data_IF_294579386885
#
_entry.id   IF_294579386885
#
_cell.length_a   1.000
_cell.length_b   1.000
_cell.length_c   1.000
_cell.angle_alpha   90.00
_cell.angle_beta   90.00
_cell.angle_gamma   90.00
#
_symmetry.space_group_name_H-M   'P 1'
#
loop_
_entity.id
_entity.type
_entity.pdbx_description
1 polymer ?
#
# COMPACT_ATOMS: atom_id res chain seq x y z
N UNK A 1 16.66 -25.90 3.91
CA UNK A 1 17.30 -27.59 3.52
C UNK A 1 19.14 -27.08 3.65
N UNK A 2 19.50 -26.99 4.75
CA UNK A 2 20.90 -26.87 4.52
C UNK A 2 22.14 -28.06 4.72
N UNK A 3 22.67 -28.61 3.63
CA UNK A 3 23.77 -29.83 3.88
C UNK A 3 24.65 -29.77 4.82
N UNK A 4 24.90 -30.42 6.07
CA UNK A 4 26.00 -30.94 6.43
C UNK A 4 26.94 -31.81 5.98
N UNK A 5 28.33 -30.73 6.05
CA UNK A 5 29.92 -31.22 5.33
C UNK A 5 30.17 -31.64 6.87
N UNK A 6 30.11 -33.56 5.64
CA UNK A 6 31.37 -34.18 6.73
C UNK A 6 32.53 -33.53 6.63
N UNK A 7 33.35 -33.37 8.12
CA UNK A 7 34.58 -32.74 8.42
C UNK A 7 35.54 -34.03 9.00
N UNK A 8 36.58 -34.51 8.69
CA UNK A 8 37.57 -34.98 8.34
C UNK A 8 37.98 -36.33 9.96
N UNK A 9 37.59 -37.56 10.23
CA UNK A 9 38.50 -38.49 11.23
C UNK A 9 39.98 -38.16 10.42
N UNK A 10 40.68 -38.03 11.01
CA UNK A 10 42.09 -38.22 10.15
C UNK A 10 42.42 -39.41 12.00
N UNK A 11 43.03 -39.98 11.76
CA UNK A 11 43.47 -40.73 12.32
C UNK A 11 44.95 -40.61 12.63
N UNK A 12 45.19 -39.89 13.78
CA UNK A 12 46.99 -39.98 14.07
C UNK A 12 47.30 -41.64 14.23
N UNK A 13 48.00 -41.78 13.11
CA UNK A 13 48.88 -43.08 13.44
C UNK A 13 50.06 -42.91 14.65
N UNK A 14 50.31 -42.81 16.16
CA UNK A 14 50.93 -43.22 16.61
C UNK A 14 52.23 -44.06 16.25
N UNK A 15 53.25 -43.63 15.60
CA UNK A 15 54.42 -45.22 15.46
C UNK A 15 54.77 -44.88 16.59
N UNK A 16 54.87 -45.80 17.79
CA UNK A 16 55.72 -46.85 18.77
C UNK A 16 56.63 -47.18 17.93
N UNK A 17 58.09 -46.40 18.03
CA UNK A 17 59.34 -46.72 17.60
C UNK A 17 59.81 -47.70 19.60
N UNK A 18 58.97 -49.05 18.61
CA UNK A 18 60.01 -49.77 19.51
C UNK A 18 61.39 -50.23 19.72
N UNK A 19 62.16 -49.50 20.50
CA UNK A 19 63.48 -50.06 20.43
C UNK A 19 63.66 -51.17 21.24
N UNK A 20 63.93 -52.49 20.48
CA UNK A 20 64.51 -53.56 21.32
C UNK A 20 65.64 -53.21 21.69
N UNK A 21 66.04 -53.96 23.05
CA UNK A 21 67.32 -53.74 23.53
C UNK A 21 68.11 -55.22 22.20
N UNK A 22 69.36 -54.96 21.67
CA UNK A 22 69.84 -56.12 20.65
C UNK A 22 70.99 -56.66 22.11
N UNK A 23 70.17 -57.99 22.55
CA UNK A 23 71.27 -58.60 23.22
C UNK A 23 72.33 -59.10 22.12
N UNK A 24 73.57 -58.69 22.09
CA UNK A 24 74.74 -59.24 21.59
C UNK A 24 74.91 -60.30 22.37
N UNK A 25 75.22 -61.86 21.70
CA UNK A 25 75.88 -63.02 22.10
C UNK A 25 77.29 -62.53 23.02
N UNK A 26 77.29 -63.64 23.82
CA UNK A 26 78.52 -63.80 24.06
C UNK A 26 79.23 -64.61 23.67
N UNK A 27 80.83 -63.81 23.35
CA UNK A 27 81.55 -64.20 22.24
C UNK A 27 83.34 -63.80 22.95
N UNK A 28 83.69 -65.31 23.75
CA UNK A 28 84.99 -65.20 23.97
C UNK A 28 85.81 -64.23 24.55
N UNK A 29 86.42 -63.86 25.62
CA UNK A 29 86.80 -62.99 25.94
C UNK A 29 88.79 -63.65 25.91
N UNK A 30 89.27 -62.63 25.57
CA UNK A 30 90.83 -62.89 25.12
C UNK A 30 91.61 -62.36 26.89
N UNK A 31 92.03 -63.00 27.68
CA UNK A 31 92.80 -63.01 28.63
C UNK A 31 94.11 -61.72 28.29
N UNK A 32 94.37 -60.86 27.94
CA UNK A 32 95.61 -60.15 28.41
C UNK A 32 95.74 -58.87 28.71
N UNK A 33 96.77 -59.18 29.96
CA UNK A 33 96.11 -58.09 31.26
C UNK A 33 96.93 -56.39 30.44
N UNK A 34 95.77 -55.72 30.89
CA UNK A 34 96.10 -54.15 30.91
C UNK A 34 94.94 -53.84 31.87
N UNK A 35 95.99 -53.65 33.31
CA UNK A 35 95.33 -52.72 34.43
C UNK A 35 94.89 -51.18 34.31
N UNK A 36 95.18 -50.53 32.75
CA UNK A 36 95.23 -49.08 32.73
C UNK A 36 93.48 -48.84 32.28
N UNK A 37 92.28 -49.66 31.87
CA UNK A 37 91.59 -49.04 31.08
C UNK A 37 90.18 -48.77 31.78
N UNK A 38 90.26 -49.94 33.31
CA UNK A 38 88.61 -49.97 34.45
C UNK A 38 88.60 -48.12 34.66
N UNK A 39 89.22 -47.53 34.88
CA UNK A 39 89.25 -45.64 35.38
C UNK A 39 88.34 -45.50 33.71
N UNK A 40 88.91 -45.37 32.29
CA UNK A 40 87.76 -44.55 31.59
C UNK A 40 86.63 -45.51 31.45
N UNK A 41 86.47 -46.68 31.62
CA UNK A 41 85.46 -47.24 31.29
C UNK A 41 84.31 -46.46 32.47
N UNK A 42 84.91 -46.11 33.94
CA UNK A 42 83.73 -45.76 34.95
C UNK A 42 83.51 -44.45 34.22
N UNK A 43 84.97 -43.87 33.96
CA UNK A 43 84.37 -42.36 33.49
C UNK A 43 83.47 -42.05 31.95
N UNK A 44 83.59 -42.99 31.31
CA UNK A 44 82.77 -43.66 30.45
C UNK A 44 81.00 -43.00 31.09
N UNK A 45 80.76 -44.39 31.94
CA UNK A 45 79.53 -44.95 32.59
C UNK A 45 78.96 -43.57 33.30
N UNK A 46 79.74 -43.08 34.04
CA UNK A 46 79.28 -41.71 34.92
C UNK A 46 79.05 -40.48 33.97
N UNK A 47 79.59 -40.51 32.70
CA UNK A 47 79.49 -39.50 31.47
C UNK A 47 78.15 -39.69 31.06
N UNK A 48 77.60 -40.83 30.78
CA UNK A 48 76.39 -41.52 29.89
C UNK A 48 75.13 -41.68 31.17
N UNK A 49 75.60 -41.75 32.08
CA UNK A 49 74.47 -41.67 33.39
C UNK A 49 74.18 -40.19 33.86
N UNK A 50 75.25 -39.10 33.27
CA UNK A 50 74.78 -37.55 33.40
C UNK A 50 74.16 -36.91 32.35
N UNK A 51 74.56 -37.64 31.18
CA UNK A 51 73.71 -37.57 30.25
C UNK A 51 72.67 -37.78 29.99
N UNK A 52 72.17 -38.97 30.83
CA UNK A 52 70.98 -39.21 30.24
C UNK A 52 69.72 -38.82 31.41
N UNK A 53 70.64 -38.14 32.44
CA UNK A 53 69.89 -37.43 33.12
C UNK A 53 69.19 -36.26 32.91
N UNK A 54 70.59 -35.50 32.08
CA UNK A 54 70.22 -33.87 31.63
C UNK A 54 69.26 -34.20 30.91
N UNK A 55 68.79 -35.18 29.70
CA UNK A 55 67.69 -35.57 28.84
C UNK A 55 66.88 -35.69 29.43
N UNK A 56 66.47 -36.49 30.97
CA UNK A 56 65.43 -36.55 31.25
C UNK A 56 65.02 -35.62 31.86
N UNK A 57 65.74 -34.41 32.57
CA UNK A 57 65.60 -33.35 33.22
C UNK A 57 64.85 -32.52 31.97
N UNK A 58 65.18 -31.82 30.77
CA UNK A 58 64.86 -31.25 29.75
C UNK A 58 63.75 -31.76 29.22
N UNK A 59 63.42 -33.40 28.94
CA UNK A 59 62.01 -34.01 28.98
C UNK A 59 60.94 -33.85 29.51
N UNK A 60 61.71 -33.87 30.94
CA UNK A 60 60.15 -33.29 31.63
C UNK A 60 60.15 -32.00 32.14
N UNK A 61 61.10 -31.20 31.65
CA UNK A 61 60.42 -29.73 31.52
C UNK A 61 59.85 -29.33 30.57
N UNK A 62 60.07 -29.88 29.45
CA UNK A 62 59.12 -30.04 28.01
C UNK A 62 57.93 -30.24 27.88
N UNK A 63 57.66 -31.82 28.77
CA UNK A 63 56.39 -31.93 29.22
C UNK A 63 55.52 -31.31 29.68
N UNK A 64 56.35 -30.54 31.09
CA UNK A 64 55.16 -29.37 32.04
C UNK A 64 55.39 -28.04 31.15
N UNK A 65 55.91 -27.61 30.44
CA UNK A 65 55.81 -26.39 29.08
C UNK A 65 54.78 -26.73 28.31
N UNK A 66 54.44 -27.86 27.75
CA UNK A 66 53.44 -28.39 26.75
C UNK A 66 52.44 -28.81 27.72
N UNK A 67 52.47 -29.27 29.04
CA UNK A 67 51.31 -29.19 29.61
C UNK A 67 50.50 -27.73 30.05
N UNK A 68 51.18 -26.84 30.79
CA UNK A 68 51.01 -25.33 30.92
C UNK A 68 50.51 -24.87 29.52
N UNK A 69 50.89 -25.01 28.20
CA UNK A 69 50.16 -23.94 27.29
C UNK A 69 48.91 -25.14 26.62
N UNK A 70 48.94 -26.16 27.04
CA UNK A 70 47.43 -26.83 26.64
C UNK A 70 46.32 -26.10 27.51
N UNK A 71 46.91 -25.91 29.32
CA UNK A 71 46.17 -25.67 30.63
C UNK A 71 45.72 -23.65 29.76
N UNK A 72 46.32 -23.06 29.14
CA UNK A 72 46.09 -21.89 28.61
C UNK A 72 45.23 -21.98 27.49
N UNK A 73 45.64 -22.68 26.33
CA UNK A 73 44.46 -22.88 25.18
C UNK A 73 43.20 -23.43 25.77
N UNK A 74 43.48 -24.28 26.52
CA UNK A 74 41.82 -24.64 27.67
C UNK A 74 41.17 -23.45 28.08
N UNK A 75 42.08 -22.73 28.57
CA UNK A 75 40.99 -21.46 29.91
C UNK A 75 40.65 -20.23 28.37
N UNK A 76 41.37 -20.62 27.63
CA UNK A 76 41.10 -19.70 26.73
C UNK A 76 39.91 -19.84 25.82
N UNK A 77 39.73 -21.29 25.20
CA UNK A 77 38.40 -21.71 24.68
C UNK A 77 37.51 -21.76 25.48
N UNK A 78 37.82 -22.20 26.53
CA UNK A 78 36.44 -21.86 27.55
C UNK A 78 36.35 -20.28 27.19
N UNK A 79 36.62 -19.06 27.42
CA UNK A 79 36.37 -17.60 27.68
C UNK A 79 35.52 -17.87 26.31
N UNK A 80 36.20 -18.75 25.09
CA UNK A 80 35.56 -17.70 23.87
C UNK A 80 34.23 -18.38 23.73
N UNK A 81 33.67 -20.02 24.23
CA UNK A 81 32.69 -20.64 24.37
C UNK A 81 32.16 -19.68 24.95
N UNK A 82 32.07 -19.26 26.17
CA UNK A 82 30.88 -18.08 27.21
C UNK A 82 30.99 -17.10 26.59
N UNK A 83 31.73 -16.33 25.82
CA UNK A 83 31.68 -15.20 25.21
C UNK A 83 30.93 -15.45 23.91
N UNK A 84 30.96 -16.78 22.85
CA UNK A 84 29.78 -16.96 22.13
C UNK A 84 27.81 -16.88 22.76
N UNK A 85 28.37 -18.33 23.89
CA UNK A 85 27.10 -17.98 24.44
C UNK A 85 26.26 -16.91 25.07
N UNK A 86 26.86 -16.09 25.45
CA UNK A 86 26.55 -14.27 25.99
C UNK A 86 26.15 -14.00 24.61
N UNK A 87 26.71 -13.79 23.39
CA UNK A 87 26.33 -13.25 22.18
C UNK A 87 25.02 -13.65 21.65
N UNK A 88 25.22 -14.92 21.70
CA UNK A 88 23.70 -16.04 21.04
C UNK A 88 22.25 -15.41 21.89
N UNK A 89 22.49 -15.57 23.64
CA UNK A 89 21.34 -15.18 24.03
C UNK A 89 21.00 -13.39 23.91
N UNK A 90 22.29 -12.70 23.57
CA UNK A 90 21.87 -11.31 22.95
C UNK A 90 21.34 -11.45 21.73
N UNK A 91 21.58 -11.94 20.63
CA UNK A 91 21.02 -12.37 19.59
C UNK A 91 19.26 -12.67 19.77
N UNK A 92 19.28 -13.53 20.69
CA UNK A 92 17.70 -14.13 20.94
C UNK A 92 17.05 -13.09 21.62
N UNK A 93 17.27 -12.25 22.72
CA UNK A 93 17.13 -11.56 23.14
C UNK A 93 16.46 -10.06 21.93
N UNK A 94 17.05 -9.42 21.32
CA UNK A 94 17.03 -8.71 20.14
C UNK A 94 15.83 -9.11 18.96
N UNK A 95 16.13 -10.76 18.81
CA UNK A 95 14.89 -11.28 17.81
C UNK A 95 13.65 -11.32 18.40
N UNK A 96 13.43 -11.25 19.57
CA UNK A 96 12.53 -11.48 20.11
C UNK A 96 11.82 -9.86 20.32
N UNK A 97 12.65 -9.28 20.55
CA UNK A 97 11.83 -7.71 20.65
C UNK A 97 11.72 -7.39 19.74
N UNK A 98 12.01 -7.38 17.71
CA UNK A 98 12.23 -7.29 16.65
C UNK A 98 10.70 -8.09 16.51
N UNK A 99 10.52 -9.23 16.78
CA UNK A 99 8.88 -10.02 16.43
C UNK A 99 8.02 -9.02 17.35
N UNK A 100 8.14 -8.78 18.67
CA UNK A 100 6.94 -7.46 19.12
C UNK A 100 6.56 -6.78 18.83
N UNK A 101 7.82 -5.83 18.23
CA UNK A 101 7.45 -4.78 17.06
C UNK A 101 6.83 -5.21 15.66
N UNK A 102 7.10 -6.19 15.02
CA UNK A 102 6.40 -6.77 13.99
C UNK A 102 5.15 -6.74 14.33
N UNK A 103 4.83 -7.46 15.65
CA UNK A 103 3.68 -7.08 16.00
C UNK A 103 2.82 -5.93 16.04
N UNK A 104 3.35 -5.50 16.57
CA UNK A 104 2.74 -3.87 17.15
C UNK A 104 2.27 -3.34 15.69
N UNK A 105 3.38 -3.05 15.27
CA UNK A 105 3.15 -2.70 13.24
C UNK A 105 2.04 -3.30 12.45
N UNK A 106 1.50 -4.96 12.68
CA UNK A 106 0.63 -5.71 12.16
C UNK A 106 -0.51 -4.95 12.85
N UNK A 107 -0.62 -4.60 14.00
CA UNK A 107 -2.17 -4.23 14.74
C UNK A 107 -2.22 -2.74 13.91
N UNK A 108 -1.22 -2.17 13.89
CA UNK A 108 -1.47 -0.46 13.70
C UNK A 108 -1.94 -0.22 12.16
N UNK A 109 -1.01 -1.36 11.23
CA UNK A 109 -1.65 -0.94 9.59
C UNK A 109 -2.89 -1.92 9.91
N UNK A 110 -3.44 -2.89 10.26
CA UNK A 110 -4.93 -3.53 10.21
C UNK A 110 -5.87 -2.23 11.00
N UNK A 111 -5.70 -1.56 12.35
CA UNK A 111 -6.30 -0.22 12.48
C UNK A 111 -6.50 0.78 11.50
N UNK A 112 -5.19 0.94 10.74
CA UNK A 112 -5.39 2.31 9.60
C UNK A 112 -6.19 1.84 8.63
N UNK A 113 -6.19 0.24 8.29
CA UNK A 113 -6.92 -0.31 7.19
C UNK A 113 -8.35 -0.16 7.11
N UNK A 114 -8.57 -0.28 8.51
CA UNK A 114 -10.07 -0.19 8.94
C UNK A 114 -10.56 1.37 8.91
N UNK A 115 -9.72 2.13 9.30
CA UNK A 115 -10.00 3.82 8.85
C UNK A 115 -10.45 4.13 7.81
N UNK A 116 -9.17 3.47 7.14
CA UNK A 116 -9.46 4.17 5.50
C UNK A 116 -10.57 3.70 5.12
N UNK A 117 -11.08 2.24 5.22
CA UNK A 117 -12.68 1.78 4.66
C UNK A 117 -13.78 2.82 5.60
N UNK A 118 -13.67 3.05 6.80
CA UNK A 118 -14.45 4.01 7.46
C UNK A 118 -14.44 5.61 6.87
N UNK A 119 -13.43 6.38 6.22
CA UNK A 119 -13.61 7.42 5.83
C UNK A 119 -14.17 7.23 4.21
N UNK A 120 -13.75 6.17 3.25
CA UNK A 120 -14.40 5.56 2.08
C UNK A 120 -15.67 5.50 2.39
N UNK A 121 -16.27 4.79 3.00
CA UNK A 121 -17.77 4.35 3.49
C UNK A 121 -18.17 5.62 3.85
N UNK A 122 -18.27 7.00 4.56
CA UNK A 122 -18.53 8.04 5.03
C UNK A 122 -18.65 9.06 3.47
N UNK A 123 -17.43 8.94 2.61
CA UNK A 123 -17.46 9.29 1.42
C UNK A 123 -18.66 9.11 0.52
N UNK A 124 -18.72 8.06 0.13
CA UNK A 124 -19.44 7.57 -0.46
C UNK A 124 -21.47 7.95 0.01
N UNK A 125 -21.27 7.73 1.14
CA UNK A 125 -22.49 8.04 1.49
C UNK A 125 -22.79 9.70 1.93
N UNK A 126 -22.22 10.11 2.02
CA UNK A 126 -22.51 12.00 1.76
C UNK A 126 -22.40 11.87 0.16
N UNK A 127 -21.52 11.21 -0.81
CA UNK A 127 -21.94 11.46 -2.29
C UNK A 127 -22.88 11.20 -2.69
N UNK A 128 -23.88 10.09 -1.74
CA UNK A 128 -25.27 9.42 -2.30
C UNK A 128 -25.99 10.49 -1.86
N UNK A 129 -26.28 11.06 -0.52
CA UNK A 129 -27.17 11.79 -0.31
C UNK A 129 -26.97 13.25 -1.00
N UNK A 130 -25.90 13.88 -1.25
CA UNK A 130 -25.73 14.77 -2.00
C UNK A 130 -26.43 14.87 -3.53
N UNK A 131 -26.33 13.37 -4.26
CA UNK A 131 -26.69 12.80 -5.48
C UNK A 131 -28.63 13.13 -4.88
N UNK A 132 -29.24 12.50 -3.87
CA UNK A 132 -30.45 12.55 -3.40
C UNK A 132 -30.85 13.81 -3.61
N UNK A 133 -30.37 14.89 -3.14
CA UNK A 133 -30.92 15.62 -2.61
C UNK A 133 -30.44 16.80 -3.98
N UNK A 134 -29.82 16.28 -4.70
CA UNK A 134 -29.55 17.14 -6.23
C UNK A 134 -30.52 16.51 -7.18
N UNK A 135 -31.37 15.21 -7.01
CA UNK A 135 -32.22 14.55 -7.39
C UNK A 135 -33.53 15.20 -6.70
N UNK A 136 -34.03 16.20 -5.93
CA UNK A 136 -34.99 16.76 -5.22
C UNK A 136 -34.99 18.33 -5.85
N UNK A 137 -33.67 18.54 -5.99
CA UNK A 137 -34.13 19.87 -6.57
C UNK A 137 -34.15 20.42 -8.29
N UNK A 138 -33.61 19.07 -8.97
CA UNK A 138 -33.94 19.35 -10.35
C UNK A 138 -35.75 18.99 -10.71
N UNK A 139 -36.02 18.84 -10.11
CA UNK A 139 -37.92 19.36 -10.48
C UNK A 139 -37.80 20.88 -10.27
N UNK A 140 -37.40 21.35 -9.27
CA UNK A 140 -37.69 22.71 -9.08
C UNK A 140 -37.13 23.38 -10.04
N UNK A 141 -36.06 23.37 -10.01
CA UNK A 141 -35.27 24.02 -11.57
C UNK A 141 -35.80 24.25 -13.05
N UNK A 142 -36.18 23.06 -13.23
CA UNK A 142 -36.92 22.86 -14.11
C UNK A 142 -38.62 23.49 -14.04
N UNK A 143 -39.19 23.84 -13.22
CA UNK A 143 -40.68 24.14 -12.92
C UNK A 143 -39.97 25.66 -13.09
N UNK A 144 -38.92 26.07 -12.78
CA UNK A 144 -38.41 27.68 -12.62
C UNK A 144 -38.36 28.18 -14.06
N UNK A 145 -37.68 27.30 -14.62
CA UNK A 145 -37.43 27.73 -15.89
C UNK A 145 -38.88 27.66 -17.24
N UNK A 146 -39.77 26.39 -16.36
CA UNK A 146 -40.87 26.92 -17.42
C UNK A 146 -41.88 27.95 -16.94
N UNK A 147 -41.82 28.09 -16.00
CA UNK A 147 -42.71 29.54 -15.21
C UNK A 147 -41.96 30.75 -15.85
N UNK A 148 -40.64 30.79 -15.99
CA UNK A 148 -39.86 32.13 -16.83
C UNK A 148 -40.39 31.95 -18.12
N UNK A 149 -40.20 31.12 -18.93
CA UNK A 149 -40.67 30.61 -20.45
C UNK A 149 -42.07 31.02 -20.52
N UNK A 150 -43.52 30.72 -19.98
CA UNK A 150 -44.49 31.13 -19.80
C UNK A 150 -44.40 32.96 -19.77
N UNK A 151 -43.91 33.42 -18.40
CA UNK A 151 -43.49 35.10 -18.38
C UNK A 151 -42.84 35.39 -19.64
N UNK A 152 -41.98 34.98 -20.19
CA UNK A 152 -41.71 35.62 -21.36
C UNK A 152 -42.46 35.61 -23.07
N UNK A 153 -43.38 34.58 -23.10
CA UNK A 153 -44.03 34.00 -23.67
C UNK A 153 -45.04 34.83 -23.79
N UNK A 154 -45.90 35.31 -22.37
CA UNK A 154 -46.36 36.57 -21.87
C UNK A 154 -46.39 37.96 -22.13
N UNK A 155 -44.98 38.53 -22.47
CA UNK A 155 -44.13 39.47 -22.53
C UNK A 155 -44.27 39.63 -24.59
N UNK A 156 -44.12 38.38 -24.89
CA UNK A 156 -43.80 38.57 -26.40
C UNK A 156 -45.09 39.00 -26.98
N UNK A 157 -46.15 38.04 -26.17
CA UNK A 157 -47.71 38.08 -27.26
C UNK A 157 -48.64 39.19 -26.39
N UNK A 158 -48.24 40.18 -25.02
CA UNK A 158 -49.13 40.69 -24.61
C UNK A 158 -50.05 39.30 -23.58
N UNK A 159 -50.06 40.07 -22.59
CA UNK A 159 -51.13 39.09 -21.59
C UNK A 159 -52.60 38.67 -21.88
N UNK A 160 -53.16 39.82 -22.29
CA UNK A 160 -54.50 39.19 -23.30
C UNK A 160 -54.57 38.60 -23.97
N UNK A 161 -53.52 38.88 -25.20
CA UNK A 161 -53.63 37.80 -26.53
C UNK A 161 -52.90 36.81 -26.31
N UNK A 162 -51.93 36.13 -24.91
CA UNK A 162 -51.58 35.33 -24.69
C UNK A 162 -52.52 34.14 -24.20
N UNK A 163 -53.79 35.22 -22.91
CA UNK A 163 -54.92 34.57 -22.27
C UNK A 163 -55.86 33.69 -23.29
N UNK A 164 -56.05 35.14 -24.34
CA UNK A 164 -57.07 34.44 -25.70
C UNK A 164 -56.23 32.94 -26.06
N UNK A 165 -55.10 32.99 -26.46
CA UNK A 165 -54.71 32.21 -26.87
C UNK A 165 -54.38 30.47 -26.49
N UNK A 166 -54.38 30.70 -25.08
CA UNK A 166 -54.41 29.32 -24.49
C UNK A 166 -55.98 29.03 -24.44
N UNK A 167 -56.58 30.08 -24.15
CA UNK A 167 -58.48 29.78 -23.95
C UNK A 167 -59.13 29.28 -25.42
N UNK A 168 -58.31 29.10 -26.78
CA UNK A 168 -58.58 29.13 -27.57
C UNK A 168 -59.01 27.02 -28.15
N UNK A 169 -59.02 26.49 -27.13
CA UNK A 169 -59.11 25.11 -27.09
C UNK A 169 -58.51 24.16 -27.90
N UNK A 170 -57.50 24.86 -28.61
CA UNK A 170 -56.77 24.27 -29.94
C UNK A 170 -55.74 23.03 -29.16
N UNK A 171 -55.80 21.99 -30.02
CA UNK A 171 -55.07 21.07 -29.74
C UNK A 171 -53.47 21.35 -29.49
N UNK A 172 -52.35 20.91 -28.24
CA UNK A 172 -51.92 21.69 -28.24
C UNK A 172 -50.67 21.55 -29.43
N UNK A 173 -50.31 20.13 -30.71
CA UNK A 173 -49.57 20.86 -31.80
C UNK A 173 -49.89 21.71 -32.48
N UNK A 174 -51.18 22.30 -32.93
CA UNK A 174 -51.39 23.36 -33.74
C UNK A 174 -51.19 24.34 -32.48
N UNK A 175 -51.49 24.70 -31.06
CA UNK A 175 -51.15 25.76 -30.38
C UNK A 175 -49.79 25.76 -30.51
N UNK A 176 -48.63 24.86 -30.48
CA UNK A 176 -47.29 24.74 -30.71
C UNK A 176 -46.81 25.64 -31.85
N UNK A 177 -47.40 25.08 -32.99
CA UNK A 177 -47.00 25.71 -34.25
C UNK A 177 -47.30 27.20 -34.36
N UNK A 178 -48.73 27.60 -34.25
CA UNK A 178 -49.35 29.05 -33.66
C UNK A 178 -48.29 29.92 -33.29
N UNK A 179 -47.93 29.53 -31.89
CA UNK A 179 -46.93 30.18 -31.18
C UNK A 179 -45.52 30.23 -31.63
N UNK A 180 -44.98 29.16 -32.18
CA UNK A 180 -43.85 29.09 -33.09
C UNK A 180 -43.35 30.14 -34.62
N UNK A 181 -44.61 30.27 -34.76
CA UNK A 181 -44.92 31.30 -35.96
C UNK A 181 -44.72 32.67 -35.79
N UNK A 182 -45.42 32.76 -34.43
CA UNK A 182 -45.76 34.20 -33.76
C UNK A 182 -44.46 34.55 -33.14
N UNK A 183 -43.47 33.89 -32.51
CA UNK A 183 -41.86 34.11 -32.29
C UNK A 183 -41.14 34.23 -33.25
N UNK A 184 -41.37 33.68 -34.65
CA UNK A 184 -40.37 34.01 -35.33
C UNK A 184 -40.77 35.27 -36.48
N UNK A 185 -41.76 35.28 -36.61
CA UNK A 185 -42.31 36.71 -36.67
C UNK A 185 -41.60 38.04 -35.85
N UNK A 186 -41.65 37.43 -34.68
CA UNK A 186 -40.65 38.76 -33.79
C UNK A 186 -39.62 39.19 -33.76
N UNK A 187 -39.08 38.15 -34.78
CA UNK A 187 -37.61 38.02 -34.82
C UNK A 187 -36.87 37.26 -33.86
N UNK A 188 -37.43 36.87 -32.68
CA UNK A 188 -36.86 36.20 -31.33
C UNK A 188 -35.80 35.18 -32.38
N UNK A 189 -34.40 35.47 -31.64
CA UNK A 189 -33.22 34.73 -31.66
C UNK A 189 -33.06 33.47 -31.95
N UNK A 190 -33.58 32.79 -30.53
CA UNK A 190 -33.69 31.42 -30.15
C UNK A 190 -35.21 31.35 -30.19
N UNK A 191 -35.59 30.34 -31.13
CA UNK A 191 -37.35 29.73 -31.31
C UNK A 191 -37.59 28.43 -30.99
N UNK A 192 -37.82 28.14 -29.72
CA UNK A 192 -38.00 26.56 -29.31
C UNK A 192 -38.66 25.77 -30.79
N UNK A 193 -38.80 24.27 -30.52
CA UNK A 193 -38.97 23.37 -31.54
C UNK A 193 -40.24 23.37 -30.98
N UNK A 194 -41.26 22.74 -31.86
CA UNK A 194 -42.85 22.27 -31.61
C UNK A 194 -42.94 21.48 -31.19
N UNK A 195 -42.20 20.63 -30.25
CA UNK A 195 -42.49 19.83 -29.66
C UNK A 195 -41.82 20.10 -27.75
N UNK A 196 -40.96 21.09 -27.73
CA UNK A 196 -40.62 21.60 -26.75
C UNK A 196 -41.21 22.57 -26.39
N UNK A 197 -42.29 23.47 -27.32
CA UNK A 197 -43.24 24.20 -27.13
C UNK A 197 -44.71 23.40 -26.56
N UNK A 198 -44.71 22.52 -27.39
CA UNK A 198 -45.84 21.33 -26.54
C UNK A 198 -45.38 20.76 -25.36
N UNK A 199 -43.88 20.40 -25.10
CA UNK A 199 -43.95 20.10 -23.82
C UNK A 199 -44.25 21.33 -22.86
N UNK A 200 -43.84 22.37 -23.27
CA UNK A 200 -43.75 23.31 -21.91
C UNK A 200 -45.45 23.81 -22.05
N UNK A 201 -46.29 23.33 -22.78
CA UNK A 201 -47.66 23.65 -22.69
C UNK A 201 -48.49 22.60 -21.41
N UNK A 202 -48.24 21.20 -22.47
CA UNK A 202 -48.46 20.37 -21.28
C UNK A 202 -47.83 20.49 -19.92
N UNK A 203 -47.36 21.26 -19.24
CA UNK A 203 -46.80 21.35 -18.13
C UNK A 203 -48.07 22.40 -17.67
N UNK A 204 -47.51 23.60 -18.43
CA UNK A 204 -48.60 24.80 -17.65
C UNK A 204 -49.61 24.69 -17.58
N UNK A 205 -50.46 23.65 -18.56
CA UNK A 205 -52.17 23.00 -18.43
C UNK A 205 -52.10 21.98 -16.94
N UNK A 206 -51.13 21.56 -16.46
CA UNK A 206 -51.04 20.75 -15.73
C UNK A 206 -50.76 21.37 -13.79
N UNK A 207 -50.25 22.71 -14.07
CA UNK A 207 -50.21 23.38 -12.95
C UNK A 207 -51.52 24.28 -12.66
N UNK A 208 -51.89 24.46 -13.79
CA UNK A 208 -53.33 25.12 -13.82
C UNK A 208 -54.25 24.61 -13.18
N UNK A 209 -54.38 23.68 -13.74
CA UNK A 209 -55.02 22.61 -12.40
C UNK A 209 -54.82 22.43 -10.72
N UNK A 210 -53.59 22.64 -10.26
CA UNK A 210 -53.26 22.43 -9.23
C UNK A 210 -53.67 23.53 -8.80
N UNK A 211 -53.36 24.77 -9.22
CA UNK A 211 -53.53 26.40 -8.90
C UNK A 211 -52.65 26.87 -7.96
N UNK A 212 -51.36 26.42 -8.28
CA UNK A 212 -50.32 26.78 -7.59
C UNK A 212 -49.38 27.77 -8.59
N UNK A 213 -50.36 28.93 -8.38
CA UNK A 213 -50.03 30.62 -9.53
C UNK A 213 -48.48 30.95 -9.04
N UNK A 214 -47.95 31.09 -7.52
CA UNK A 214 -47.73 32.29 -6.71
C UNK A 214 -45.84 31.51 -6.68
N UNK A 215 -45.28 31.40 -7.31
CA UNK A 215 -44.03 31.33 -6.75
C UNK A 215 -42.81 32.20 -7.97
N UNK A 216 -42.94 33.33 -7.30
CA UNK A 216 -42.01 34.28 -8.10
C UNK A 216 -39.87 33.75 -7.50
N UNK A 217 -39.53 33.18 -8.71
CA UNK A 217 -38.61 32.72 -8.38
C UNK A 217 -37.43 33.23 -8.52
N UNK A 218 -36.60 33.70 -8.07
CA UNK A 218 -35.14 34.56 -7.81
C UNK A 218 -33.75 33.48 -8.09
N UNK A 219 -33.89 32.77 -8.81
CA UNK A 219 -32.85 31.30 -9.36
C UNK A 219 -32.02 32.66 -10.59
N UNK A 220 -30.74 32.38 -10.30
CA UNK A 220 -29.88 33.49 -11.21
C UNK A 220 -29.56 32.57 -12.34
N UNK A 221 -28.81 32.78 -13.48
CA UNK A 221 -28.97 32.91 -14.93
C UNK A 221 -27.64 31.19 -14.47
N UNK A 222 -26.66 31.88 -13.39
CA UNK A 222 -25.74 30.42 -14.03
C UNK A 222 -26.44 29.16 -12.35
N UNK A 223 -27.41 29.78 -11.59
CA UNK A 223 -27.86 28.70 -10.94
C UNK A 223 -29.12 27.51 -11.74
N UNK A 224 -29.43 28.23 -12.99
CA UNK A 224 -30.19 27.34 -13.86
C UNK A 224 -29.67 26.80 -14.53
N UNK A 225 -28.37 27.21 -15.46
CA UNK A 225 -27.26 26.54 -16.08
C UNK A 225 -26.53 25.61 -15.40
N UNK A 226 -26.44 25.93 -13.88
CA UNK A 226 -25.69 24.51 -13.33
C UNK A 226 -26.80 23.17 -13.15
N UNK A 227 -28.03 23.69 -12.37
CA UNK A 227 -29.23 22.74 -12.55
C UNK A 227 -29.28 21.89 -13.90
N UNK A 228 -29.20 22.39 -14.97
CA UNK A 228 -29.52 21.69 -16.22
C UNK A 228 -27.95 20.64 -16.74
N UNK A 229 -26.95 21.28 -16.29
CA UNK A 229 -25.67 20.69 -16.45
C UNK A 229 -25.82 19.32 -15.06
N UNK A 230 -26.40 19.28 -14.05
CA UNK A 230 -26.55 18.29 -13.23
C UNK A 230 -27.66 17.47 -13.55
N UNK A 231 -28.17 17.48 -14.27
CA UNK A 231 -29.07 16.58 -15.02
C UNK A 231 -28.42 15.26 -16.23
N UNK A 232 -28.32 13.75 -15.43
CA UNK A 232 -27.48 13.15 -16.15
C UNK A 232 -27.94 12.61 -17.53
N UNK A 233 -26.77 13.07 -18.49
CA UNK A 233 -27.14 13.07 -19.63
C UNK A 233 -27.88 11.48 -20.12
N UNK A 234 -27.08 10.23 -19.52
CA UNK A 234 -26.97 9.01 -20.04
C UNK A 234 -29.01 8.71 -19.12
N UNK A 235 -29.54 9.17 -18.74
CA UNK A 235 -30.55 8.46 -17.57
C UNK A 235 -31.72 9.22 -18.63
N UNK A 236 -31.70 10.44 -19.21
CA UNK A 236 -32.93 11.35 -19.89
C UNK A 236 -32.09 12.95 -20.90
N UNK A 237 -31.19 11.89 -21.82
CA UNK A 237 -30.49 13.07 -22.83
C UNK A 237 -31.72 13.85 -23.68
N UNK A 238 -32.83 13.42 -24.09
CA UNK A 238 -33.77 14.60 -24.47
C UNK A 238 -34.18 15.75 -23.20
N UNK A 239 -34.74 15.43 -22.46
CA UNK A 239 -34.84 16.38 -21.06
C UNK A 239 -33.87 17.35 -21.10
N UNK A 240 -32.83 16.67 -21.04
CA UNK A 240 -31.59 17.64 -20.62
C UNK A 240 -31.70 18.72 -22.54
N UNK A 241 -31.57 18.34 -23.08
CA UNK A 241 -32.10 18.85 -24.31
C UNK A 241 -32.31 20.48 -24.89
N UNK A 242 -33.89 19.97 -24.27
CA UNK A 242 -34.98 20.81 -24.07
C UNK A 242 -34.94 21.88 -23.14
N UNK A 243 -34.32 21.10 -21.98
CA UNK A 243 -33.60 22.15 -21.05
C UNK A 243 -33.21 23.08 -21.75
N UNK A 244 -31.91 22.78 -21.51
CA UNK A 244 -31.01 23.50 -22.48
C UNK A 244 -31.55 24.34 -24.01
N UNK A 245 -32.02 24.10 -25.07
CA UNK A 245 -33.05 24.99 -25.47
C UNK A 245 -34.01 26.02 -24.84
N UNK A 246 -34.47 25.50 -24.20
CA UNK A 246 -35.33 26.23 -23.26
C UNK A 246 -34.63 27.32 -22.00
N UNK A 247 -33.46 27.47 -22.11
CA UNK A 247 -32.59 28.39 -21.52
C UNK A 247 -32.11 29.22 -22.89
N UNK A 248 -31.56 28.85 -23.49
CA UNK A 248 -30.98 29.43 -24.78
C UNK A 248 -32.71 30.32 -25.39
N UNK A 249 -33.71 29.92 -24.99
CA UNK A 249 -35.01 31.02 -25.92
C UNK A 249 -34.74 31.69 -24.43
N UNK A 250 -34.78 31.44 -23.15
CA UNK A 250 -35.00 32.77 -22.14
C UNK A 250 -33.72 33.73 -22.28
N UNK A 251 -32.42 33.49 -22.26
CA UNK A 251 -31.10 34.01 -21.96
C UNK A 251 -30.65 35.32 -23.54
N UNK A 252 -31.40 34.77 -24.76
CA UNK A 252 -30.41 34.95 -25.78
C UNK A 252 -29.31 34.25 -25.59
N UNK A 253 -28.80 33.41 -25.46
CA UNK A 253 -27.01 33.41 -25.08
C UNK A 253 -27.17 31.74 -25.78
N UNK A 254 -25.80 31.38 -26.32
CA UNK A 254 -25.82 29.61 -26.27
C UNK A 254 -25.47 28.86 -24.62
N UNK A 255 -25.87 28.25 -24.58
CA UNK A 255 -25.49 27.19 -23.47
C UNK A 255 -24.20 26.79 -23.14
N UNK A 256 -23.38 26.64 -24.38
CA UNK A 256 -22.13 26.76 -23.57
C UNK A 256 -21.50 27.47 -23.77
N UNK A 257 -22.01 29.02 -23.85
CA UNK A 257 -20.92 30.44 -23.35
C UNK A 257 -20.82 30.60 -22.34
#
# INVERSE_FOLDING_TARGET
MLKSEHFFDEEDKVMHVVIEPKTKDAGDCPEDGSLGDCSDEMLRSRLTTMECRLIEMRHEHNMERHRSEMKKLDDEFRRAVDKTKKSVNDLKRVHSEIRKEQSELGRAIAALEVQVDETYRKRTNATDDLCRAISFLVPFHHGILLDMAEEKMIRCFGKKSWERLCASHLPLPKLARRVKNKLKERRQSHTPSVEELMYLFSHIYVRKKADVRDVTHRATQEELKEAIMAVPVDEQPENRQFLESLFEFLFERPFDS
#
